data_IF_874060868370
#
_entry.id   IF_874060868370
#
_cell.length_a   1.000
_cell.length_b   1.000
_cell.length_c   1.000
_cell.angle_alpha   90.00
_cell.angle_beta   90.00
_cell.angle_gamma   90.00
#
_symmetry.space_group_name_H-M   'P 1'
#
loop_
_entity.id
_entity.type
_entity.pdbx_description
1 polymer ?
#
# COMPACT_ATOMS: atom_id res chain seq x y z
N UNK A 1 -14.02 -13.73 -5.93
CA UNK A 1 -13.15 -12.36 -6.72
C UNK A 1 -11.90 -12.31 -6.86
N UNK A 2 -10.83 -12.04 -7.56
CA UNK A 2 -9.62 -12.03 -7.13
C UNK A 2 -8.81 -11.33 -8.01
N UNK A 3 -8.04 -10.92 -6.89
CA UNK A 3 -6.83 -9.40 -7.15
C UNK A 3 -6.42 -9.49 -7.73
N UNK A 4 -5.94 -10.68 -8.35
CA UNK A 4 -4.99 -9.95 -9.98
C UNK A 4 -5.43 -9.47 -10.67
N UNK A 5 -6.90 -10.24 -11.39
CA UNK A 5 -7.74 -9.70 -12.41
C UNK A 5 -7.75 -8.24 -12.26
N UNK A 6 -8.22 -7.66 -11.13
CA UNK A 6 -8.70 -6.03 -10.71
C UNK A 6 -7.29 -5.69 -11.01
N UNK A 7 -6.28 -5.70 -10.62
CA UNK A 7 -5.27 -5.02 -10.63
C UNK A 7 -4.93 -4.57 -12.17
N UNK A 8 -4.93 -6.08 -13.05
CA UNK A 8 -5.00 -5.40 -14.35
C UNK A 8 -6.14 -4.67 -15.26
N UNK A 9 -7.55 -5.00 -14.38
CA UNK A 9 -8.84 -4.20 -15.57
C UNK A 9 -7.65 -2.44 -14.94
N UNK A 10 -7.11 -2.16 -14.02
CA UNK A 10 -6.94 -0.79 -13.37
C UNK A 10 -5.52 -0.66 -14.46
N UNK A 11 -5.11 -1.30 -15.02
CA UNK A 11 -3.47 -2.02 -15.57
C UNK A 11 -2.31 -1.47 -14.53
N UNK A 12 -2.92 -1.92 -13.20
CA UNK A 12 -1.57 -1.54 -12.50
C UNK A 12 -0.95 -2.57 -11.81
N UNK A 13 0.37 -2.11 -12.22
CA UNK A 13 1.34 -3.02 -12.03
C UNK A 13 2.14 -3.34 -10.18
N UNK A 14 2.98 -4.32 -9.96
CA UNK A 14 3.27 -4.01 -8.93
C UNK A 14 3.95 -3.43 -8.20
N UNK A 15 4.98 -2.40 -9.02
CA UNK A 15 5.79 -1.34 -8.55
C UNK A 15 4.95 -0.07 -8.08
N UNK A 16 3.07 -0.20 -8.98
CA UNK A 16 2.03 0.47 -8.59
C UNK A 16 1.69 0.71 -7.03
N UNK A 17 1.36 -0.79 -7.29
CA UNK A 17 1.06 -1.17 -5.35
C UNK A 17 2.47 -0.97 -4.96
N UNK A 18 3.68 -0.99 -4.90
CA UNK A 18 4.83 -0.57 -4.14
C UNK A 18 4.86 1.14 -3.75
N UNK A 19 4.62 1.67 -4.91
CA UNK A 19 4.30 3.22 -4.51
C UNK A 19 3.67 3.55 -3.71
N UNK A 20 2.20 3.21 -4.26
CA UNK A 20 1.62 3.77 -3.26
C UNK A 20 1.22 3.30 -1.60
N UNK A 21 1.80 1.87 -1.84
CA UNK A 21 2.36 1.41 -0.16
C UNK A 21 3.19 2.88 0.24
N UNK A 22 4.09 2.88 -0.35
CA UNK A 22 5.15 3.78 -0.01
C UNK A 22 4.98 5.03 0.30
N UNK A 23 4.04 5.66 0.22
CA UNK A 23 3.24 6.84 0.27
C UNK A 23 2.55 6.57 0.97
N UNK A 24 1.90 5.61 1.51
CA UNK A 24 1.09 5.76 2.92
C UNK A 24 2.18 5.42 3.95
N UNK A 25 2.93 5.25 4.14
CA UNK A 25 4.48 4.53 5.00
C UNK A 25 4.54 6.17 4.95
N UNK A 26 5.06 6.84 3.93
CA UNK A 26 5.52 8.05 4.35
C UNK A 26 4.52 9.11 4.93
N UNK A 27 3.64 8.85 4.73
CA UNK A 27 1.94 10.13 5.46
C UNK A 27 1.71 9.67 6.68
N UNK A 28 1.91 7.90 7.14
CA UNK A 28 2.24 7.29 8.75
C UNK A 28 4.06 8.07 9.27
N UNK A 29 4.84 7.56 8.43
CA UNK A 29 5.68 8.68 8.78
C UNK A 29 5.86 10.43 9.88
N UNK A 30 5.38 10.95 8.33
CA UNK A 30 5.11 12.43 8.82
C UNK A 30 4.22 12.97 9.65
N UNK A 31 3.44 12.04 10.11
CA UNK A 31 2.02 12.31 11.15
C UNK A 31 3.08 12.11 12.92
N UNK A 32 4.15 11.44 12.37
CA UNK A 32 5.49 11.39 13.76
C UNK A 32 5.81 12.92 13.58
N UNK A 33 6.12 13.61 12.70
CA UNK A 33 6.99 15.12 12.80
C UNK A 33 7.09 15.54 14.52
N UNK A 34 5.82 15.69 15.19
CA UNK A 34 6.15 15.79 16.22
C UNK A 34 6.94 15.03 17.38
N UNK A 35 7.14 13.71 16.95
CA UNK A 35 7.73 13.01 17.45
C UNK A 35 8.97 12.16 17.06
N UNK A 36 9.76 13.00 16.45
CA UNK A 36 11.08 12.20 15.50
C UNK A 36 11.87 11.27 16.36
N UNK A 37 11.60 11.08 18.10
CA UNK A 37 12.26 10.09 18.92
C UNK A 37 11.41 9.13 18.27
N UNK A 38 10.36 8.62 17.93
CA UNK A 38 9.69 7.28 17.62
C UNK A 38 10.39 6.99 16.30
N UNK A 39 10.08 7.97 15.34
CA UNK A 39 11.13 7.85 13.82
C UNK A 39 12.16 7.11 14.29
N UNK A 40 13.39 7.59 14.95
CA UNK A 40 14.68 7.11 15.03
C UNK A 40 14.46 5.81 15.64
N UNK A 41 13.27 5.28 16.55
CA UNK A 41 13.56 4.17 17.02
C UNK A 41 12.95 2.94 15.86
N UNK A 42 12.29 3.39 15.01
CA UNK A 42 11.47 2.46 13.87
C UNK A 42 12.60 2.81 12.98
N UNK A 43 13.56 3.42 12.41
CA UNK A 43 15.11 3.07 11.98
C UNK A 43 16.15 2.56 12.23
N UNK A 44 15.99 2.73 13.90
CA UNK A 44 17.41 2.00 14.71
C UNK A 44 16.97 0.20 14.87
N UNK A 45 15.73 0.30 15.11
CA UNK A 45 14.99 -1.15 15.44
C UNK A 45 15.18 -2.36 13.80
N UNK A 46 15.53 -1.95 12.86
CA UNK A 46 15.09 -2.32 11.44
C UNK A 46 13.97 -2.65 11.67
N UNK A 47 12.50 -2.34 12.18
CA UNK A 47 11.16 -2.56 11.97
C UNK A 47 11.14 -1.72 10.71
N UNK A 48 11.48 -0.77 10.35
CA UNK A 48 10.59 0.38 8.90
C UNK A 48 11.29 -0.70 7.95
N UNK A 49 13.00 -1.59 8.09
CA UNK A 49 12.92 -2.41 6.83
C UNK A 49 12.55 -3.57 6.44
N UNK A 50 12.02 -4.63 7.87
CA UNK A 50 11.21 -5.10 8.00
C UNK A 50 9.58 -5.19 7.25
N UNK A 51 9.35 -3.68 7.54
CA UNK A 51 7.60 -3.87 7.19
C UNK A 51 8.04 -3.74 5.59
N UNK A 52 9.28 -2.86 4.67
CA UNK A 52 9.34 -2.73 3.40
C UNK A 52 9.76 -4.10 2.69
N UNK A 53 10.22 -5.06 3.63
CA UNK A 53 10.21 -6.58 2.80
C UNK A 53 9.16 -6.30 2.21
N UNK A 54 9.17 -7.36 1.36
CA UNK A 54 7.95 -7.98 -0.02
C UNK A 54 6.34 -7.11 0.81
N UNK A 55 6.66 -6.16 0.98
CA UNK A 55 5.37 -5.20 1.54
C UNK A 55 4.22 -5.15 0.61
N UNK A 56 4.13 -5.67 -0.66
CA UNK A 56 3.29 -5.64 -2.13
C UNK A 56 2.75 -6.99 -2.57
N UNK A 57 3.76 -7.95 -1.54
CA UNK A 57 3.00 -9.28 -1.69
C UNK A 57 2.75 -9.88 -0.45
N UNK A 58 3.21 -9.14 0.69
CA UNK A 58 2.16 -9.44 1.78
C UNK A 58 0.64 -8.96 1.58
N UNK A 59 0.70 -7.41 1.20
CA UNK A 59 -0.73 -6.28 1.10
C UNK A 59 -1.92 -7.07 0.10
N UNK A 60 -0.82 -7.57 -0.93
CA UNK A 60 -1.84 -8.16 -2.06
C UNK A 60 -2.58 -9.25 -1.38
N UNK A 61 -1.55 -10.33 -0.77
CA UNK A 61 -2.19 -11.73 -0.19
C UNK A 61 -2.73 -11.07 0.67
N UNK A 62 -2.82 -10.24 1.61
CA UNK A 62 -3.83 -9.80 3.07
C UNK A 62 -5.59 -9.35 2.29
N UNK A 63 -5.29 -8.48 0.76
CA UNK A 63 -6.39 -8.49 0.07
C UNK A 63 -7.07 -9.41 -0.06
N UNK A 64 -6.54 -10.29 -0.78
CA UNK A 64 -6.82 -11.84 -1.41
C UNK A 64 -7.80 -12.48 -0.09
N UNK A 65 -7.17 -12.61 0.79
CA UNK A 65 -7.90 -13.03 2.03
C UNK A 65 -8.67 -12.56 2.43
N UNK A 66 -9.14 -11.45 3.05
CA UNK A 66 -10.02 -10.34 3.19
C UNK A 66 -11.04 -10.58 2.01
N UNK A 67 -10.83 -10.41 0.91
CA UNK A 67 -12.03 -10.71 -0.55
C UNK A 67 -12.45 -12.19 0.23
N UNK A 68 -11.77 -13.20 0.27
CA UNK A 68 -12.16 -14.47 0.32
C UNK A 68 -12.94 -14.78 1.94
N UNK A 69 -12.50 -14.08 3.19
CA UNK A 69 -13.33 -14.07 3.78
C UNK A 69 -14.55 -13.45 4.13
N UNK A 70 -15.05 -12.44 2.81
CA UNK A 70 -16.25 -11.47 2.69
C UNK A 70 -15.99 -10.59 3.47
N UNK A 71 -14.84 -10.12 4.06
CA UNK A 71 -14.36 -8.99 5.13
C UNK A 71 -14.17 -7.73 4.10
N UNK A 72 -13.96 -7.82 2.78
CA UNK A 72 -14.05 -6.69 1.92
C UNK A 72 -14.84 -6.80 0.66
N UNK A 73 -15.69 -5.69 0.62
CA UNK A 73 -16.56 -5.77 -0.37
C UNK A 73 -15.91 -5.11 -1.74
N UNK A 74 -16.58 -5.39 -2.83
CA UNK A 74 -15.70 -5.14 -4.25
C UNK A 74 -15.64 -3.83 -4.11
N UNK A 75 -16.78 -2.88 -3.78
CA UNK A 75 -16.93 -1.83 -3.49
C UNK A 75 -15.59 -0.71 -3.56
N UNK A 76 -15.23 -0.72 -2.09
CA UNK A 76 -14.33 -0.62 -1.12
C UNK A 76 -12.81 -1.26 -1.91
N UNK A 77 -12.83 -2.30 -2.17
CA UNK A 77 -11.20 -2.86 -3.02
C UNK A 77 -11.53 -1.80 -4.09
N UNK A 78 -12.15 -1.71 -4.95
CA UNK A 78 -12.02 -0.40 -6.22
C UNK A 78 -11.88 1.10 -5.87
N UNK A 79 -12.64 1.59 -4.61
CA UNK A 79 -11.99 2.66 -4.03
C UNK A 79 -9.95 2.55 -4.18
N UNK A 80 -9.57 1.19 -3.23
CA UNK A 80 -8.38 1.16 -3.04
C UNK A 80 -7.62 1.04 -4.09
N UNK A 81 -7.88 0.64 -5.15
CA UNK A 81 -7.29 0.53 -6.78
C UNK A 81 -7.73 1.69 -7.19
N UNK A 82 -8.58 2.56 -6.92
CA UNK A 82 -8.48 4.44 -8.15
C UNK A 82 -7.79 5.15 -7.24
N UNK A 83 -7.00 4.61 -5.82
CA UNK A 83 -6.45 5.55 -4.85
C UNK A 83 -5.34 5.15 -5.51
N UNK A 84 -4.72 4.24 -6.00
CA UNK A 84 -3.14 3.46 -6.57
C UNK A 84 -2.95 4.12 -8.08
N UNK A 85 -4.04 3.88 -8.81
CA UNK A 85 -4.34 4.94 -10.09
C UNK A 85 -3.88 5.87 -10.05
N UNK A 86 -4.77 6.77 -9.25
CA UNK A 86 -3.98 8.21 -8.62
C UNK A 86 -3.07 8.44 -7.91
N UNK A 87 -2.31 7.92 -7.13
CA UNK A 87 -1.25 7.74 -6.39
C UNK A 87 -0.16 7.73 -7.75
N UNK A 88 -0.27 6.46 -8.72
CA UNK A 88 0.49 6.35 -9.73
C UNK A 88 0.35 7.26 -10.60
N UNK A 89 -0.56 8.23 -11.11
CA UNK A 89 -0.83 9.72 -12.56
C UNK A 89 0.40 10.66 -11.47
N UNK A 90 0.43 10.77 -10.22
CA UNK A 90 1.09 11.55 -9.48
C UNK A 90 2.71 11.55 -9.61
N UNK A 91 2.89 10.05 -9.30
CA UNK A 91 4.07 9.90 -9.47
C UNK A 91 4.97 10.51 -10.82
N UNK A 92 4.57 10.64 -11.78
CA UNK A 92 5.33 11.36 -12.86
C UNK A 92 5.15 12.93 -13.52
N UNK A 93 3.76 13.45 -12.67
CA UNK A 93 3.37 14.55 -12.85
C UNK A 93 2.21 15.01 -13.88
N UNK A 94 1.50 14.10 -14.33
CA UNK A 94 0.34 13.72 -14.94
C UNK A 94 -0.73 14.86 -14.53
#
# INVERSE_FOLDING_TARGET
>A
MNIKKLLEEYSLEIDDVRWHLSLVLTERLSALHHQPDEITKLVWSGELGDELYNMEEKYIKTLQDQIDEKTLDESHLRDILSQMDTARRKRFGY
#
